data_IF_272380019589
#
_entry.id   IF_272380019589
#
_cell.length_a   1.000
_cell.length_b   1.000
_cell.length_c   1.000
_cell.angle_alpha   90.00
_cell.angle_beta   90.00
_cell.angle_gamma   90.00
#
_symmetry.space_group_name_H-M   'P 1'
#
loop_
_entity.id
_entity.type
_entity.pdbx_description
1 polymer ?
#
# COMPACT_ATOMS: atom_id res chain seq x y z
N UNK A 1 18.14 4.79 2.59
CA UNK A 1 16.82 4.88 3.26
C UNK A 1 16.50 6.68 3.08
N UNK A 2 15.46 7.00 3.09
CA UNK A 2 14.77 8.45 2.89
C UNK A 2 13.99 9.21 3.72
N UNK A 3 14.70 10.11 4.11
CA UNK A 3 13.73 11.28 5.24
C UNK A 3 12.61 11.73 4.58
N UNK A 4 11.57 11.50 5.59
CA UNK A 4 10.09 11.95 4.80
C UNK A 4 9.79 13.36 4.84
N UNK A 5 10.68 14.19 5.67
CA UNK A 5 10.05 15.52 6.38
C UNK A 5 11.92 15.98 7.17
N UNK A 6 12.35 17.31 6.18
CA UNK A 6 13.43 18.46 7.33
C UNK A 6 12.86 17.93 8.49
N UNK A 7 11.75 18.53 9.36
CA UNK A 7 11.07 18.73 10.70
C UNK A 7 11.02 17.21 11.26
N UNK A 8 11.52 17.05 12.33
CA UNK A 8 11.53 15.65 13.45
C UNK A 8 9.88 15.71 13.50
N UNK A 9 9.27 14.63 12.31
CA UNK A 9 8.13 13.82 12.56
C UNK A 9 8.43 12.64 13.09
N UNK A 10 7.61 12.38 13.51
CA UNK A 10 7.55 10.81 14.01
C UNK A 10 6.15 10.00 12.99
N UNK A 11 5.18 10.36 12.54
CA UNK A 11 4.84 9.73 11.30
C UNK A 11 4.10 10.33 10.29
N UNK A 12 3.91 9.56 8.96
CA UNK A 12 3.70 10.11 7.79
C UNK A 12 1.80 11.20 7.69
N UNK A 13 1.40 10.77 8.84
CA UNK A 13 0.02 11.61 9.26
C UNK A 13 0.29 13.31 9.44
N UNK A 14 1.06 13.03 9.98
CA UNK A 14 1.77 14.86 10.73
C UNK A 14 2.22 15.47 9.59
N UNK A 15 2.40 15.05 8.63
CA UNK A 15 2.95 15.88 7.04
C UNK A 15 1.95 16.73 6.62
N UNK A 16 2.43 17.94 6.44
CA UNK A 16 1.88 18.89 5.71
C UNK A 16 1.50 18.32 4.09
N UNK A 17 0.41 18.66 3.20
CA UNK A 17 0.07 18.07 1.86
C UNK A 17 0.85 18.32 0.87
N UNK A 18 1.78 19.67 1.31
CA UNK A 18 3.28 19.74 0.25
C UNK A 18 4.15 18.98 1.06
N UNK A 19 4.66 18.85 2.34
CA UNK A 19 5.76 17.48 2.46
C UNK A 19 5.33 16.60 2.23
N UNK A 20 4.06 16.08 2.18
CA UNK A 20 3.43 14.56 1.57
C UNK A 20 4.32 14.34 -0.01
N UNK A 21 3.26 15.40 -0.47
CA UNK A 21 3.71 15.21 -2.23
C UNK A 21 5.05 14.96 -2.18
N UNK A 22 5.97 16.11 -1.22
CA UNK A 22 7.62 15.92 -1.75
C UNK A 22 8.25 14.55 -1.41
N UNK A 23 7.62 13.96 -0.52
CA UNK A 23 8.04 12.47 0.16
C UNK A 23 7.53 11.69 -1.03
N UNK A 24 6.74 11.55 -1.48
CA UNK A 24 5.91 10.83 -2.75
C UNK A 24 6.95 10.69 -3.42
N UNK A 25 7.48 12.04 -4.17
CA UNK A 25 8.01 12.30 -5.27
C UNK A 25 9.39 11.68 -5.20
N UNK A 26 10.05 12.11 -3.94
CA UNK A 26 11.05 11.59 -3.65
C UNK A 26 11.84 10.27 -3.87
N UNK A 27 9.99 9.32 -3.30
CA UNK A 27 10.35 8.07 -3.12
C UNK A 27 10.07 7.71 -4.85
N UNK A 28 9.70 8.13 -6.05
CA UNK A 28 9.25 7.82 -6.98
C UNK A 28 11.32 7.87 -7.91
N UNK A 29 11.31 9.21 -7.52
CA UNK A 29 12.90 9.91 -7.92
C UNK A 29 14.22 8.91 -7.50
N UNK A 30 13.65 7.97 -6.37
CA UNK A 30 15.07 7.42 -5.75
C UNK A 30 14.86 6.32 -6.38
N UNK A 31 13.26 5.68 -6.98
CA UNK A 31 12.86 4.08 -7.03
C UNK A 31 13.34 4.32 -8.56
N UNK A 32 13.56 5.72 -9.50
CA UNK A 32 13.61 5.10 -11.08
C UNK A 32 15.21 5.64 -10.77
N UNK A 33 16.10 6.20 -10.12
CA UNK A 33 17.36 6.20 -10.05
C UNK A 33 18.29 4.30 -10.21
N UNK A 34 17.06 3.39 -9.60
CA UNK A 34 17.54 1.80 -9.66
C UNK A 34 17.02 1.24 -10.91
N UNK A 35 17.81 1.81 -12.44
CA UNK A 35 16.76 0.64 -13.36
C UNK A 35 17.66 -0.84 -13.91
N UNK A 36 18.26 -1.06 -12.83
CA UNK A 36 19.59 -2.22 -12.64
C UNK A 36 18.52 -3.40 -11.95
N UNK A 37 17.84 -3.00 -11.15
CA UNK A 37 17.24 -3.79 -9.62
C UNK A 37 16.20 -4.71 -10.43
N UNK A 38 16.34 -5.93 -10.09
CA UNK A 38 14.83 -6.84 -10.77
C UNK A 38 14.04 -6.47 -9.96
N UNK A 39 13.20 -6.07 -8.74
CA UNK A 39 12.63 -5.85 -8.63
C UNK A 39 12.81 -4.38 -7.25
N UNK A 40 12.05 -3.83 -7.20
CA UNK A 40 11.93 -2.42 -6.21
C UNK A 40 10.75 -2.68 -5.34
N UNK A 41 11.76 -2.47 -4.06
CA UNK A 41 10.56 -2.37 -2.69
C UNK A 41 10.82 -1.31 -1.80
N UNK A 42 9.99 0.02 -1.35
CA UNK A 42 10.02 0.66 -0.94
C UNK A 42 8.89 0.27 0.42
N UNK A 43 9.96 0.55 1.74
CA UNK A 43 8.44 0.76 2.56
C UNK A 43 8.44 1.51 3.56
N UNK A 44 7.61 2.19 4.53
CA UNK A 44 7.34 2.35 5.33
C UNK A 44 7.47 1.68 6.96
N UNK A 45 8.05 1.87 8.12
CA UNK A 45 7.78 1.44 9.66
C UNK A 45 7.02 2.69 10.18
N UNK A 46 6.44 2.72 10.58
CA UNK A 46 5.61 3.53 11.93
C UNK A 46 5.43 2.85 12.76
N UNK A 47 6.43 3.58 14.17
CA UNK A 47 6.41 3.06 15.81
C UNK A 47 7.12 1.50 15.93
N UNK A 48 7.30 1.57 17.17
CA UNK A 48 8.47 0.55 17.14
C UNK A 48 7.99 -0.83 17.51
N UNK A 49 6.21 -1.33 17.45
CA UNK A 49 5.85 -2.48 17.07
C UNK A 49 5.59 -2.66 15.73
N UNK A 50 6.03 -1.64 14.80
CA UNK A 50 6.02 -1.93 13.63
C UNK A 50 7.31 -2.10 12.66
N UNK A 51 8.41 -2.02 13.69
CA UNK A 51 10.13 -2.21 13.39
C UNK A 51 10.73 -1.06 13.11
N UNK A 52 10.42 -0.06 13.39
CA UNK A 52 10.79 1.32 12.93
C UNK A 52 12.13 1.20 14.07
N UNK A 53 13.22 1.48 12.80
CA UNK A 53 14.08 1.71 14.01
C UNK A 53 14.69 3.40 13.90
N UNK A 54 14.15 3.88 13.42
CA UNK A 54 14.57 5.64 14.06
C UNK A 54 12.76 6.09 14.32
N UNK A 55 12.68 6.97 15.18
CA UNK A 55 11.87 7.57 15.68
C UNK A 55 10.94 8.58 14.25
N UNK A 56 12.15 9.17 13.57
CA UNK A 56 11.76 10.02 12.59
C UNK A 56 10.87 8.91 11.51
N UNK A 57 10.05 9.52 11.04
CA UNK A 57 9.49 9.04 9.89
C UNK A 57 10.37 9.04 8.60
N UNK A 58 10.39 8.00 7.65
CA UNK A 58 11.13 7.61 7.07
C UNK A 58 10.64 6.51 5.65
N UNK A 59 11.58 6.86 4.82
CA UNK A 59 11.22 5.76 3.99
C UNK A 59 12.35 4.89 3.91
N UNK A 60 12.52 3.44 3.49
CA UNK A 60 13.39 2.26 3.15
C UNK A 60 13.42 2.04 1.81
N UNK A 61 14.44 2.18 0.60
CA UNK A 61 13.76 1.48 -0.18
C UNK A 61 15.35 0.34 -0.55
N UNK A 62 14.87 -0.66 -1.51
CA UNK A 62 15.66 -2.34 -1.32
C UNK A 62 15.61 -2.17 -2.62
N UNK A 63 16.76 -2.31 -3.42
CA UNK A 63 17.23 -2.36 -5.03
C UNK A 63 17.78 -3.81 -5.14
N UNK A 64 17.03 -4.91 -5.34
CA UNK A 64 16.96 -6.32 -5.56
C UNK A 64 17.17 -6.86 -6.45
N UNK A 65 18.00 -7.83 -6.24
CA UNK A 65 18.81 -8.81 -7.90
C UNK A 65 17.68 -9.38 -8.54
N UNK A 66 16.52 -9.70 -7.31
CA UNK A 66 15.74 -10.87 -7.51
C UNK A 66 14.53 -10.38 -7.25
N UNK A 67 13.11 -11.58 -7.66
CA UNK A 67 12.15 -10.87 -7.35
C UNK A 67 11.53 -11.58 -6.47
N UNK A 68 10.87 -11.31 -5.31
CA UNK A 68 10.55 -11.85 -4.37
C UNK A 68 9.29 -12.78 -4.66
N UNK A 69 9.52 -14.09 -3.84
CA UNK A 69 8.82 -15.02 -4.01
C UNK A 69 6.95 -14.53 -3.70
N UNK A 70 6.87 -13.42 -3.16
CA UNK A 70 5.40 -13.17 -3.10
C UNK A 70 5.02 -12.45 -3.98
N UNK A 71 5.80 -11.78 -4.69
CA UNK A 71 5.69 -10.39 -6.26
C UNK A 71 5.77 -11.50 -7.46
N UNK A 72 6.59 -12.43 -7.13
CA UNK A 72 6.50 -13.51 -8.14
C UNK A 72 5.12 -14.39 -8.25
N UNK A 73 4.79 -14.98 -7.44
CA UNK A 73 3.50 -15.51 -7.37
C UNK A 73 2.21 -14.37 -7.33
N UNK A 74 2.27 -13.31 -7.27
CA UNK A 74 1.09 -12.35 -7.73
C UNK A 74 1.21 -11.75 -9.14
N UNK A 75 2.33 -11.78 -9.73
CA UNK A 75 2.47 -11.97 -11.48
C UNK A 75 1.74 -13.37 -12.11
N UNK A 76 2.49 -14.50 -11.51
CA UNK A 76 1.67 -15.38 -11.93
C UNK A 76 0.23 -15.43 -11.81
N UNK A 77 -0.55 -15.07 -10.70
CA UNK A 77 -2.13 -14.83 -10.67
C UNK A 77 -2.43 -13.63 -11.68
N UNK A 78 -2.04 -12.62 -11.61
CA UNK A 78 -2.18 -11.59 -12.36
C UNK A 78 -2.36 -12.06 -13.92
N UNK A 79 -0.76 -12.91 -14.38
CA UNK A 79 -1.05 -13.45 -15.82
C UNK A 79 -1.71 -14.41 -16.17
N UNK A 80 -2.00 -15.46 -15.29
CA UNK A 80 -3.24 -16.23 -15.00
C UNK A 80 -4.49 -16.01 -15.20
N UNK A 81 -5.03 -14.61 -14.62
CA UNK A 81 -6.59 -13.77 -14.91
C UNK A 81 -6.31 -13.10 -16.23
N UNK A 82 -5.11 -12.27 -16.70
CA UNK A 82 -5.31 -11.76 -18.23
C UNK A 82 -5.37 -12.96 -19.32
N UNK A 83 -4.88 -14.01 -19.06
CA UNK A 83 -5.38 -15.57 -20.24
C UNK A 83 -6.46 -16.14 -20.13
N UNK A 84 -7.08 -15.99 -19.27
CA UNK A 84 -8.14 -16.49 -18.67
C UNK A 84 -9.52 -15.76 -19.12
N UNK A 85 -8.85 -14.13 -19.13
CA UNK A 85 -10.17 -12.86 -19.47
C UNK A 85 -9.83 -12.47 -20.54
N UNK A 86 -8.86 -12.91 -21.72
CA UNK A 86 -8.65 -12.18 -23.24
C UNK A 86 -8.23 -11.04 -22.71
N UNK A 87 -7.15 -10.80 -21.74
CA UNK A 87 -6.40 -9.37 -21.53
C UNK A 87 -6.96 -8.57 -20.22
N UNK A 88 -8.13 -8.98 -19.50
CA UNK A 88 -8.44 -8.36 -18.45
C UNK A 88 -7.52 -8.18 -17.00
N UNK A 89 -7.27 -6.80 -16.73
CA UNK A 89 -6.80 -6.62 -15.58
C UNK A 89 -7.00 -6.96 -13.99
N UNK A 90 -6.52 -7.88 -13.11
CA UNK A 90 -6.89 -8.66 -12.19
C UNK A 90 -7.15 -7.41 -11.10
N UNK A 91 -6.91 -6.49 -10.79
CA UNK A 91 -6.91 -5.32 -9.87
C UNK A 91 -7.72 -4.14 -10.38
N UNK A 92 -7.76 -4.06 -12.03
CA UNK A 92 -9.04 -3.43 -12.25
C UNK A 92 -9.85 -3.94 -11.99
N UNK A 93 -10.68 -4.80 -12.49
CA UNK A 93 -11.46 -5.69 -12.16
C UNK A 93 -11.88 -5.98 -11.16
N UNK A 94 -11.28 -6.07 -9.78
CA UNK A 94 -11.56 -5.68 -8.66
C UNK A 94 -11.82 -4.41 -8.04
N UNK A 95 -11.45 -3.22 -9.13
CA UNK A 95 -11.74 -2.21 -8.49
C UNK A 95 -13.05 -2.02 -8.96
N UNK A 96 -13.22 -2.19 -10.01
CA UNK A 96 -14.70 -2.01 -10.41
C UNK A 96 -15.65 -2.38 -9.69
N UNK A 97 -15.70 -3.89 -9.07
CA UNK A 97 -16.41 -4.44 -8.11
C UNK A 97 -16.60 -3.44 -6.94
N UNK A 98 -15.67 -3.02 -6.38
CA UNK A 98 -15.18 -2.62 -5.14
C UNK A 98 -16.28 -1.11 -5.31
N UNK A 99 -15.77 -0.37 -6.00
CA UNK A 99 -16.52 0.65 -6.65
C UNK A 99 -18.05 0.66 -6.87
N UNK A 100 -18.35 -0.60 -7.32
CA UNK A 100 -19.91 -0.44 -7.75
C UNK A 100 -20.71 -1.06 -6.86
N UNK A 101 -19.74 -2.50 -5.71
CA UNK A 101 -20.47 -2.44 -4.29
C UNK A 101 -20.70 -1.32 -3.30
N UNK A 102 -19.62 -0.78 -3.17
CA UNK A 102 -19.11 0.06 -1.87
C UNK A 102 -19.19 -0.01 -0.74
N UNK A 103 -18.71 -1.47 -0.60
CA UNK A 103 -19.06 -1.91 0.64
C UNK A 103 -17.94 -1.75 1.34
N UNK A 104 -16.58 -2.22 0.34
CA UNK A 104 -15.30 -2.19 1.12
C UNK A 104 -14.35 -0.75 0.52
N UNK A 105 -14.94 0.00 -0.11
CA UNK A 105 -14.76 1.24 -0.63
C UNK A 105 -14.57 2.57 0.77
N UNK A 106 -13.45 3.12 0.77
CA UNK A 106 -13.15 3.64 1.75
C UNK A 106 -13.29 5.28 0.84
N UNK A 107 -12.07 5.34 0.21
CA UNK A 107 -12.62 6.85 -0.63
C UNK A 107 -12.02 6.48 -2.19
N UNK A 108 -12.37 7.61 -3.10
CA UNK A 108 -12.05 7.62 -4.60
C UNK A 108 -12.42 9.03 -4.79
N UNK A 109 -10.96 9.24 -5.70
CA UNK A 109 -10.82 10.77 -6.42
C UNK A 109 -10.85 10.00 -7.69
N UNK A 110 -10.34 11.05 -8.45
CA UNK A 110 -10.17 11.17 -10.26
C UNK A 110 -8.76 10.24 -10.31
N UNK A 111 -7.85 10.45 -9.36
CA UNK A 111 -6.36 9.22 -9.43
C UNK A 111 -6.23 7.76 -9.18
N UNK A 112 -6.93 7.92 -7.99
CA UNK A 112 -6.85 6.57 -6.76
C UNK A 112 -8.02 6.22 -6.10
N UNK A 113 -8.37 5.04 -5.78
CA UNK A 113 -9.20 4.48 -5.22
C UNK A 113 -8.49 4.23 -3.57
N UNK A 114 -8.89 3.94 -2.86
CA UNK A 114 -9.04 3.55 -1.11
C UNK A 114 -9.25 2.65 -0.81
N UNK A 115 -9.48 0.83 -0.65
CA UNK A 115 -9.98 0.02 -0.05
C UNK A 115 -9.40 -0.54 1.03
N UNK A 116 -10.40 -1.12 1.90
CA UNK A 116 -10.18 -2.25 2.52
C UNK A 116 -10.54 -3.10 1.71
N UNK A 117 -9.06 -4.41 1.47
CA UNK A 117 -9.41 -5.61 0.57
C UNK A 117 -10.01 -6.41 0.80
N UNK A 118 -10.87 -7.27 0.40
CA UNK A 118 -11.54 -8.16 0.77
C UNK A 118 -10.59 -9.93 1.19
N UNK A 119 -9.75 -9.81 0.84
CA UNK A 119 -8.56 -10.58 1.73
C UNK A 119 -7.99 -10.12 2.55
N UNK A 120 -8.64 -8.82 3.39
CA UNK A 120 -7.25 -8.45 4.58
C UNK A 120 -6.48 -9.23 5.75
N UNK A 121 -5.45 -9.15 5.74
CA UNK A 121 -4.57 -9.67 6.47
C UNK A 121 -5.03 -9.92 8.10
N UNK A 122 -5.37 -8.24 8.14
CA UNK A 122 -5.26 -7.78 9.58
C UNK A 122 -6.19 -6.70 9.51
N UNK A 123 -7.01 -6.42 10.80
CA UNK A 123 -7.97 -5.50 11.16
C UNK A 123 -7.22 -4.06 10.10
N UNK A 124 -8.12 -3.72 9.94
CA UNK A 124 -7.88 -1.81 8.94
C UNK A 124 -6.87 -1.86 7.94
N UNK A 125 -6.09 -3.06 7.50
CA UNK A 125 -5.25 -2.87 6.18
C UNK A 125 -6.50 -2.69 5.15
N UNK A 126 -5.15 -1.58 4.28
CA UNK A 126 -6.21 -0.47 3.55
C UNK A 126 -5.28 -0.81 2.05
N UNK A 127 -5.86 -0.45 0.95
CA UNK A 127 -5.08 -0.60 -0.27
C UNK A 127 -5.14 0.80 -1.19
N UNK A 128 -4.62 1.44 -1.39
CA UNK A 128 -4.47 2.34 -2.65
C UNK A 128 -4.22 2.14 -3.82
N UNK A 129 -4.97 2.10 -4.77
CA UNK A 129 -5.00 1.64 -6.63
C UNK A 129 -5.25 3.09 -7.27
N UNK A 130 -4.50 2.50 -7.69
CA UNK A 130 -4.50 3.99 -8.90
C UNK A 130 -6.10 3.70 -9.85
N UNK A 131 -6.58 4.18 -10.32
CA UNK A 131 -7.96 4.40 -11.57
C UNK A 131 -7.56 3.71 -12.73
N UNK A 132 -6.54 4.56 -13.53
CA UNK A 132 -5.73 3.95 -14.48
C UNK A 132 -4.50 2.81 -14.23
N UNK A 133 -4.81 1.87 -15.18
CA UNK A 133 -4.04 0.82 -14.80
C UNK A 133 -2.17 1.32 -15.33
N UNK A 134 -1.61 1.16 -14.49
CA UNK A 134 0.06 1.58 -14.48
C UNK A 134 0.79 0.39 -13.64
N UNK A 135 1.88 -0.23 -14.49
CA UNK A 135 2.43 -1.30 -13.89
C UNK A 135 3.44 -1.04 -13.05
N UNK A 136 3.96 0.52 -12.90
CA UNK A 136 4.76 0.61 -11.67
C UNK A 136 4.50 2.15 -11.56
N UNK A 137 4.63 2.23 -10.17
CA UNK A 137 4.17 3.44 -8.95
C UNK A 137 5.94 4.55 -9.37
N UNK A 138 6.83 4.31 -9.52
CA UNK A 138 8.19 5.28 -10.12
C UNK A 138 7.65 5.30 -11.41
N UNK A 139 7.18 5.25 -12.17
CA UNK A 139 6.69 6.11 -13.63
C UNK A 139 5.27 6.94 -13.77
N UNK A 140 4.86 6.70 -12.67
CA UNK A 140 3.36 7.28 -12.41
C UNK A 140 3.08 8.52 -11.37
N UNK A 141 2.36 9.53 -11.91
CA UNK A 141 2.21 10.98 -10.58
C UNK A 141 1.73 10.84 -9.88
N UNK A 142 0.20 10.11 -10.21
CA UNK A 142 -0.96 10.38 -9.08
C UNK A 142 -0.57 9.49 -7.96
N UNK A 143 -1.78 9.30 -7.16
CA UNK A 143 -2.08 8.39 -5.43
C UNK A 143 -1.48 8.97 -4.78
N UNK A 144 -0.71 10.21 -4.37
CA UNK A 144 0.02 11.00 -3.42
C UNK A 144 -0.90 10.80 -2.38
N UNK A 145 -2.39 11.69 -2.98
CA UNK A 145 -3.14 12.46 -2.04
C UNK A 145 -4.20 11.29 -1.12
N UNK A 146 -4.57 10.21 -2.20
CA UNK A 146 -5.19 9.11 -1.75
C UNK A 146 -4.10 8.38 -0.70
N UNK A 147 -2.52 8.16 -0.47
CA UNK A 147 -2.13 7.87 0.68
C UNK A 147 -2.11 8.50 1.52
N UNK A 148 -2.59 9.92 1.53
CA UNK A 148 -2.26 10.80 2.44
C UNK A 148 -3.71 10.89 3.34
N UNK A 149 -5.02 10.55 2.73
CA UNK A 149 -6.28 10.23 3.25
C UNK A 149 -6.28 9.00 3.99
N UNK A 150 -5.62 7.82 3.23
CA UNK A 150 -5.09 6.71 3.99
C UNK A 150 -4.73 7.08 5.52
N UNK A 151 -3.24 7.82 5.74
CA UNK A 151 -2.72 8.00 6.56
C UNK A 151 -3.30 8.90 7.81
N UNK A 152 -4.41 9.28 7.08
CA UNK A 152 -4.72 10.55 7.97
C UNK A 152 -6.32 9.79 8.71
N UNK A 153 -6.87 8.65 7.62
CA UNK A 153 -7.85 8.59 8.12
C UNK A 153 -7.62 7.00 9.00
N UNK A 154 -6.63 6.55 9.35
CA UNK A 154 -6.38 5.80 10.54
C UNK A 154 -5.69 6.57 11.41
N UNK A 155 -5.19 7.52 11.23
CA UNK A 155 -4.75 8.49 12.56
C UNK A 155 -5.83 9.25 13.36
N UNK A 156 -6.88 9.38 12.59
CA UNK A 156 -8.61 9.95 13.43
C UNK A 156 -9.33 8.98 13.91
N UNK A 157 -9.10 8.08 13.26
CA UNK A 157 -9.84 6.74 13.93
C UNK A 157 -9.59 6.23 14.92
N UNK A 158 -8.25 6.24 15.37
CA UNK A 158 -7.34 6.15 16.49
C UNK A 158 -6.81 7.25 17.63
N UNK A 159 -7.24 8.57 17.31
CA UNK A 159 -6.89 9.38 18.26
C UNK A 159 -5.16 9.53 18.04
N UNK A 160 -4.63 8.92 17.05
CA UNK A 160 -3.41 9.70 16.60
C UNK A 160 -2.55 8.53 15.58
N UNK A 161 -1.76 8.60 15.13
CA UNK A 161 -1.19 7.61 14.37
C UNK A 161 -0.60 6.59 14.77
N UNK A 162 -1.33 5.12 14.31
CA UNK A 162 -1.23 3.91 14.61
C UNK A 162 0.78 3.65 14.20
N UNK A 163 0.86 2.57 14.79
CA UNK A 163 2.20 1.92 14.56
C UNK A 163 1.62 1.15 13.59
N UNK A 164 2.35 1.24 12.28
CA UNK A 164 2.14 0.75 11.11
C UNK A 164 2.86 0.37 10.20
N UNK A 165 2.97 -0.45 9.26
CA UNK A 165 3.44 -0.69 7.59
C UNK A 165 2.78 -0.07 6.60
N UNK A 166 3.65 0.23 5.72
CA UNK A 166 3.25 0.87 4.09
C UNK A 166 4.06 -0.11 2.92
N UNK A 167 3.86 -0.52 2.58
CA UNK A 167 4.56 -0.97 1.31
C UNK A 167 4.30 -0.94 -0.31
N UNK A 168 4.84 -0.56 -0.99
CA UNK A 168 4.18 -0.20 -2.45
C UNK A 168 5.13 -1.27 -3.09
N UNK A 169 3.81 -1.85 -3.83
CA UNK A 169 3.67 -2.99 -5.34
C UNK A 169 3.71 -2.42 -6.17
N UNK A 170 5.23 -2.80 -7.00
CA UNK A 170 5.44 -2.11 -8.53
C UNK A 170 6.13 -3.23 -9.46
N UNK A 171 5.92 -3.24 -10.53
CA UNK A 171 5.47 -4.21 -11.33
C UNK A 171 7.53 -4.24 -11.02
N UNK A 172 7.84 -6.24 -11.32
CA UNK A 172 8.70 -6.39 -11.39
C UNK A 172 9.57 -6.19 -12.71
N UNK A 173 11.12 -5.93 -12.84
CA UNK A 173 11.56 -6.06 -14.25
C UNK A 173 11.01 -6.76 -15.58
N UNK A 174 10.57 -6.22 -16.50
CA UNK A 174 9.96 -6.80 -17.98
C UNK A 174 8.74 -7.29 -17.58
N UNK A 175 7.95 -6.98 -16.55
CA UNK A 175 6.26 -7.20 -16.18
C UNK A 175 5.91 -5.88 -16.52
N UNK A 176 4.92 -6.23 -17.99
CA UNK A 176 3.95 -4.89 -18.51
C UNK A 176 2.78 -5.07 -17.55
N UNK A 177 2.29 -6.52 -17.46
CA UNK A 177 0.75 -6.56 -16.93
C UNK A 177 1.01 -6.98 -15.34
N UNK A 178 1.09 -5.45 -14.95
CA UNK A 178 0.81 -5.13 -13.24
C UNK A 178 0.12 -3.77 -13.20
N UNK A 179 -0.53 -4.19 -11.91
CA UNK A 179 -1.00 -3.07 -11.21
C UNK A 179 -0.69 -2.38 -10.14
N UNK A 180 0.44 -1.45 -10.45
CA UNK A 180 0.68 -0.89 -8.62
C UNK A 180 -0.25 -0.81 -7.71
N UNK A 181 0.29 -0.86 -6.61
CA UNK A 181 -0.70 -0.41 -5.39
C UNK A 181 0.32 -0.28 -4.49
N UNK A 182 -0.42 -0.10 -3.30
CA UNK A 182 0.25 0.51 -1.92
C UNK A 182 -0.62 -0.01 -0.71
N UNK A 183 -0.11 -0.88 -0.46
CA UNK A 183 -0.69 -1.58 1.23
C UNK A 183 -0.16 -0.53 2.15
N UNK A 184 -1.78 -0.63 3.17
CA UNK A 184 -0.89 0.19 4.77
C UNK A 184 -1.19 -1.36 5.89
N UNK A 185 -1.03 -1.47 6.61
CA UNK A 185 -1.29 -2.19 7.59
C UNK A 185 -1.25 -1.95 8.87
N UNK A 186 -2.24 -1.31 9.57
CA UNK A 186 -1.55 -0.93 11.14
C UNK A 186 -1.22 -2.10 12.26
N UNK A 187 -0.45 -1.92 12.94
CA UNK A 187 -0.30 -3.58 13.99
C UNK A 187 -0.68 -3.60 15.30
N UNK A 188 -2.11 -3.51 14.78
CA UNK A 188 -3.24 -4.12 15.66
C UNK A 188 -3.51 -5.50 16.39
N UNK A 189 -2.89 -6.24 15.98
CA UNK A 189 -2.30 -7.88 16.20
C UNK A 189 -0.92 -8.38 15.98
N UNK A 190 -1.06 -9.44 16.80
CA UNK A 190 0.36 -10.05 16.61
C UNK A 190 -0.06 -11.54 15.95
N UNK A 191 0.83 -11.85 15.36
CA UNK A 191 0.68 -13.32 14.66
C UNK A 191 1.38 -14.15 15.61
N UNK A 192 0.50 -14.97 15.68
CA UNK A 192 0.59 -15.80 16.46
C UNK A 192 0.94 -17.43 15.97
N UNK A 193 0.68 -19.11 17.05
CA UNK A 193 1.07 -19.58 16.13
C UNK A 193 0.70 -20.21 15.36
N UNK A 194 -0.73 -20.07 15.27
CA UNK A 194 -1.10 -20.58 13.61
C UNK A 194 -0.46 -19.40 12.30
N UNK A 195 -1.11 -18.52 12.44
CA UNK A 195 -0.35 -17.66 11.57
C UNK A 195 1.52 -17.91 11.23
N UNK A 196 2.05 -18.20 11.78
CA UNK A 196 3.61 -18.44 11.76
C UNK A 196 3.57 -20.13 11.48
N UNK A 197 2.57 -21.10 11.67
CA UNK A 197 2.68 -22.14 11.51
C UNK A 197 1.88 -22.92 10.30
N UNK A 198 1.16 -22.09 9.82
CA UNK A 198 0.73 -22.64 8.46
C UNK A 198 0.79 -21.12 7.54
N UNK A 199 1.36 -20.22 7.46
CA UNK A 199 0.96 -18.50 6.63
C UNK A 199 -0.47 -18.38 6.59
N UNK A 200 -1.38 -18.19 6.77
CA UNK A 200 -2.88 -18.25 6.57
C UNK A 200 -2.86 -17.05 8.00
N UNK A 201 -3.19 -15.84 7.48
CA UNK A 201 -3.32 -14.94 8.25
C UNK A 201 -4.90 -14.91 8.48
N UNK A 202 -5.30 -14.33 10.49
CA UNK A 202 -6.64 -14.47 10.82
C UNK A 202 -6.51 -13.04 10.64
N UNK A 203 -7.77 -12.00 9.63
CA UNK A 203 -8.38 -11.05 10.10
C UNK A 203 -9.39 -11.21 11.22
N UNK A 204 -9.50 -10.76 12.45
CA UNK A 204 -10.55 -10.76 13.16
C UNK A 204 -12.05 -9.61 13.14
N UNK A 205 -11.63 -8.61 12.69
CA UNK A 205 -12.19 -7.72 11.83
C UNK A 205 -13.01 -7.28 10.82
N UNK A 206 -13.89 -7.78 9.81
CA UNK A 206 -14.37 -7.46 9.05
C UNK A 206 -13.81 -6.08 7.87
N UNK A 207 -13.38 -6.65 6.61
CA UNK A 207 -13.00 -5.19 6.01
C UNK A 207 -14.36 -4.50 5.37
N UNK A 208 -15.36 -4.85 5.28
CA UNK A 208 -16.81 -3.98 5.07
C UNK A 208 -16.94 -3.00 6.54
N UNK A 209 -16.59 -3.60 7.84
CA UNK A 209 -17.10 -2.36 8.83
C UNK A 209 -15.82 -1.56 9.18
N UNK A 210 -14.08 -2.14 8.67
CA UNK A 210 -13.45 -1.31 8.96
C UNK A 210 -13.47 -0.03 7.70
N UNK A 211 -13.95 -0.58 6.90
CA UNK A 211 -14.33 0.41 5.51
C UNK A 211 -15.66 1.58 6.20
N UNK A 212 -16.13 1.03 6.54
CA UNK A 212 -17.60 1.61 6.85
C UNK A 212 -16.55 2.53 8.44
N UNK A 213 -16.18 2.49 9.19
CA UNK A 213 -15.36 2.89 10.76
C UNK A 213 -14.68 4.53 10.08
N UNK A 214 -13.83 3.86 8.87
CA UNK A 214 -13.15 4.54 8.26
C UNK A 214 -13.51 5.45 7.62
N UNK A 215 -14.32 5.77 6.76
CA UNK A 215 -15.49 6.46 6.14
C UNK A 215 -16.23 7.59 6.91
N UNK A 216 -16.33 7.48 8.46
CA UNK A 216 -16.64 8.24 9.30
C UNK A 216 -15.85 8.83 9.74
N UNK A 217 -14.20 8.90 9.21
CA UNK A 217 -12.99 9.77 9.68
C UNK A 217 -12.69 10.55 8.44
N UNK A 218 -13.32 10.73 7.30
CA UNK A 218 -13.39 11.57 6.01
C UNK A 218 -13.81 12.79 5.77
#
# INVERSE_FOLDING_TARGET
>A
MLINSPEHLTAMAELSDGQFAAAVATWRERMRAHPDASYLQLIVNEGGGAGASLEHTHAQLYALPFVPAAVARERERVGAYGERTAGGGLLSDVLVEEVRRAERLVAIDDEAALICPWASRSPFELRVIPRRESARFEENEGGAAMIRTAMRALAELFDGPPELNLWIRTAPRGAEQFHWHVDIAPRLTIKAGFELGTGVDINVYPPEWAAADLRECL
#
